data_IF_075504778780
#
_entry.id   IF_075504778780
#
_cell.length_a   1.000
_cell.length_b   1.000
_cell.length_c   1.000
_cell.angle_alpha   90.00
_cell.angle_beta   90.00
_cell.angle_gamma   90.00
#
_symmetry.space_group_name_H-M   'P 1'
#
loop_
_entity.id
_entity.type
_entity.pdbx_description
1 polymer ?
#
# COMPACT_ATOMS: atom_id res chain seq x y z
N UNK A 1 -14.09 -22.30 29.47
CA UNK A 1 -14.47 -20.55 29.38
C UNK A 1 -14.94 -20.25 28.31
N UNK A 2 -16.40 -20.20 27.87
CA UNK A 2 -17.03 -19.88 27.10
C UNK A 2 -17.34 -18.19 27.08
N UNK A 3 -17.33 -17.30 27.87
CA UNK A 3 -17.43 -16.26 28.02
C UNK A 3 -16.78 -15.48 26.77
N UNK A 4 -14.79 -15.96 26.69
CA UNK A 4 -13.82 -15.21 25.66
C UNK A 4 -14.57 -15.51 24.22
N UNK A 5 -14.90 -16.91 24.08
CA UNK A 5 -15.49 -17.23 22.78
C UNK A 5 -16.69 -16.21 22.27
N UNK A 6 -17.96 -15.54 22.87
CA UNK A 6 -18.56 -14.77 22.53
C UNK A 6 -18.55 -13.42 22.46
N UNK A 7 -17.15 -12.93 23.30
CA UNK A 7 -16.07 -11.90 22.92
C UNK A 7 -15.53 -11.76 21.60
N UNK A 8 -15.24 -12.92 21.26
CA UNK A 8 -14.52 -12.72 20.25
C UNK A 8 -15.31 -12.69 18.73
N UNK A 9 -16.62 -13.14 18.93
CA UNK A 9 -17.76 -12.91 17.95
C UNK A 9 -17.69 -11.42 17.41
N UNK A 10 -18.40 -10.89 16.25
CA UNK A 10 -18.54 -9.58 15.67
C UNK A 10 -20.34 -9.42 16.61
N UNK A 11 -21.11 -8.06 16.60
CA UNK A 11 -21.89 -7.56 16.55
C UNK A 11 -22.86 -8.54 15.83
N UNK A 12 -22.66 -8.62 14.10
CA UNK A 12 -23.93 -8.84 13.46
C UNK A 12 -24.26 -10.84 14.10
N UNK A 13 -22.58 -11.28 14.10
CA UNK A 13 -22.96 -13.04 14.91
C UNK A 13 -24.20 -12.96 15.81
N UNK A 14 -23.52 -11.95 17.19
CA UNK A 14 -24.08 -12.52 18.24
C UNK A 14 -25.81 -11.73 17.94
N UNK A 15 -25.83 -11.10 17.34
CA UNK A 15 -27.15 -10.96 16.58
C UNK A 15 -27.69 -11.80 16.35
N UNK A 16 -27.43 -12.79 15.67
CA UNK A 16 -27.57 -13.77 14.42
C UNK A 16 -28.00 -14.93 15.59
N UNK A 17 -26.78 -14.98 16.78
CA UNK A 17 -27.25 -16.24 17.68
C UNK A 17 -28.63 -15.70 18.76
N UNK A 18 -28.76 -14.74 19.12
CA UNK A 18 -29.62 -14.11 19.78
C UNK A 18 -31.06 -14.36 19.29
N UNK A 19 -30.98 -14.27 17.65
CA UNK A 19 -31.85 -14.37 16.72
C UNK A 19 -32.59 -16.03 16.86
N UNK A 20 -31.42 -16.81 16.88
CA UNK A 20 -31.13 -18.24 16.86
C UNK A 20 -31.82 -18.67 18.14
N UNK A 21 -31.98 -17.63 19.27
CA UNK A 21 -31.85 -18.24 20.53
C UNK A 21 -33.26 -17.78 20.73
N UNK A 22 -34.41 -16.82 20.43
CA UNK A 22 -35.18 -15.90 20.97
C UNK A 22 -35.03 -15.33 21.96
N UNK A 23 -33.76 -14.40 21.87
CA UNK A 23 -33.28 -13.50 23.38
C UNK A 23 -34.48 -11.76 23.07
N UNK A 24 -35.23 -11.93 23.64
CA UNK A 24 -36.11 -10.38 23.33
C UNK A 24 -34.93 -9.08 23.78
N UNK A 25 -35.72 -8.58 23.27
CA UNK A 25 -34.55 -7.22 22.80
C UNK A 25 -33.38 -7.21 23.27
N UNK A 26 -32.44 -7.76 21.83
CA UNK A 26 -31.42 -8.14 21.80
C UNK A 26 -30.66 -6.73 21.09
N UNK A 27 -31.50 -6.34 20.48
CA UNK A 27 -31.22 -5.16 20.08
C UNK A 27 -30.74 -3.52 20.47
N UNK A 28 -31.45 -3.27 21.81
CA UNK A 28 -30.89 -2.51 22.44
C UNK A 28 -29.87 -2.48 23.03
N UNK A 29 -29.24 -3.84 23.49
CA UNK A 29 -28.04 -3.83 24.11
C UNK A 29 -26.35 -3.75 23.47
N UNK A 30 -25.42 -2.96 24.02
CA UNK A 30 -24.65 -2.82 23.47
C UNK A 30 -23.37 -4.10 23.35
N UNK A 31 -22.23 -4.13 22.40
CA UNK A 31 -21.67 -5.39 22.26
C UNK A 31 -21.52 -6.17 23.92
N UNK A 32 -20.95 -5.71 24.58
CA UNK A 32 -20.32 -6.03 25.74
C UNK A 32 -21.52 -6.61 26.88
N UNK A 33 -23.00 -5.91 26.95
CA UNK A 33 -23.89 -6.18 27.39
C UNK A 33 -24.49 -7.44 26.99
N UNK A 34 -24.92 -7.37 25.47
CA UNK A 34 -25.51 -8.62 24.62
C UNK A 34 -24.17 -9.99 25.01
N UNK A 35 -23.18 -9.75 25.25
CA UNK A 35 -22.44 -10.99 25.11
C UNK A 35 -22.86 -11.53 26.71
N UNK A 36 -22.56 -10.43 27.81
CA UNK A 36 -23.02 -11.01 29.18
C UNK A 36 -24.84 -11.61 29.55
N UNK A 37 -25.52 -10.86 28.61
CA UNK A 37 -26.89 -10.97 28.51
C UNK A 37 -27.13 -12.79 27.52
N UNK A 38 -26.42 -13.25 26.75
CA UNK A 38 -26.49 -13.85 25.80
C UNK A 38 -25.86 -15.46 26.35
N UNK A 39 -24.78 -15.51 27.40
CA UNK A 39 -24.30 -16.41 28.06
C UNK A 39 -24.99 -16.41 29.43
N UNK A 40 -25.42 -15.77 30.29
CA UNK A 40 -26.59 -16.07 30.86
C UNK A 40 -28.00 -17.02 29.94
N UNK A 41 -27.95 -16.38 29.20
CA UNK A 41 -29.48 -17.00 28.39
C UNK A 41 -29.24 -18.38 27.75
N UNK A 42 -28.10 -18.49 27.39
CA UNK A 42 -27.27 -19.84 26.99
C UNK A 42 -27.09 -20.82 28.17
N UNK A 43 -26.98 -20.50 29.04
CA UNK A 43 -26.35 -21.54 30.21
C UNK A 43 -27.65 -21.78 31.37
N UNK A 44 -28.68 -20.49 31.13
CA UNK A 44 -29.80 -21.02 31.60
C UNK A 44 -30.66 -21.76 31.06
N UNK A 45 -30.51 -21.61 29.59
CA UNK A 45 -31.71 -22.61 28.77
C UNK A 45 -30.92 -23.82 28.06
N UNK A 46 -29.57 -24.58 28.61
CA UNK A 46 -28.73 -25.46 28.32
C UNK A 46 -29.39 -26.54 27.72
N UNK A 47 -30.52 -26.79 28.28
CA UNK A 47 -30.90 -28.37 27.44
C UNK A 47 -32.01 -28.07 26.64
N UNK A 48 -32.26 -27.09 26.02
CA UNK A 48 -32.66 -26.61 24.92
C UNK A 48 -32.23 -26.38 23.47
N UNK A 49 -31.10 -25.47 24.03
CA UNK A 49 -29.74 -25.31 23.31
C UNK A 49 -28.49 -26.25 22.80
N UNK A 50 -28.71 -27.05 23.46
CA UNK A 50 -27.22 -28.12 23.32
C UNK A 50 -27.69 -28.41 21.95
N UNK A 51 -28.21 -28.90 21.33
CA UNK A 51 -28.54 -29.54 19.89
C UNK A 51 -28.60 -28.59 18.58
N UNK A 52 -28.11 -27.47 18.92
CA UNK A 52 -28.26 -26.68 17.84
C UNK A 52 -26.59 -26.23 17.38
N UNK A 53 -26.38 -26.72 16.22
CA UNK A 53 -24.79 -26.58 15.81
C UNK A 53 -24.38 -25.31 15.42
N UNK A 54 -25.01 -24.28 15.95
CA UNK A 54 -23.94 -22.98 15.69
C UNK A 54 -23.50 -22.53 17.22
N UNK A 55 -24.30 -23.36 18.41
CA UNK A 55 -23.97 -22.97 19.32
C UNK A 55 -22.76 -24.69 20.08
N UNK A 56 -22.51 -25.21 19.30
CA UNK A 56 -21.88 -26.84 19.84
C UNK A 56 -20.24 -26.00 20.37
N UNK A 57 -19.98 -25.24 19.59
CA UNK A 57 -18.46 -24.62 19.78
C UNK A 57 -18.49 -23.84 21.29
N UNK A 58 -19.45 -23.16 21.63
CA UNK A 58 -19.55 -22.76 22.64
C UNK A 58 -19.50 -23.41 23.91
N UNK A 59 -20.76 -24.79 23.56
CA UNK A 59 -20.88 -25.59 24.78
C UNK A 59 -19.55 -26.64 24.87
N UNK A 60 -19.00 -26.81 24.12
CA UNK A 60 -17.83 -27.87 24.25
C UNK A 60 -16.95 -27.18 25.11
N UNK A 61 -16.76 -25.35 24.79
CA UNK A 61 -15.80 -24.82 25.34
C UNK A 61 -16.40 -24.66 26.98
N UNK A 62 -17.61 -24.64 26.96
CA UNK A 62 -18.09 -24.67 28.50
C UNK A 62 -18.02 -25.69 29.06
N UNK A 63 -18.32 -27.00 28.81
CA UNK A 63 -17.71 -28.65 29.29
C UNK A 63 -16.96 -29.02 29.26
N UNK A 64 -15.52 -28.19 28.94
CA UNK A 64 -14.30 -28.21 29.18
C UNK A 64 -13.98 -27.33 30.41
N UNK A 65 -13.70 -28.60 31.30
CA UNK A 65 -13.07 -28.00 32.98
C UNK A 65 -11.49 -27.11 33.22
N UNK A 66 -11.50 -25.99 33.60
CA UNK A 66 -10.30 -25.08 33.49
C UNK A 66 -9.07 -25.94 33.81
N UNK A 67 -8.34 -25.83 32.62
CA UNK A 67 -7.18 -26.09 32.47
C UNK A 67 -6.53 -25.28 33.56
N UNK A 68 -5.60 -25.90 34.93
CA UNK A 68 -4.75 -25.22 35.41
C UNK A 68 -3.93 -26.85 34.99
N UNK A 69 -2.38 -25.89 34.74
CA UNK A 69 -0.93 -26.39 34.38
C UNK A 69 -0.85 -26.15 32.85
N UNK A 70 0.25 -25.75 32.80
CA UNK A 70 1.56 -26.05 32.34
C UNK A 70 1.59 -26.83 31.07
N UNK A 71 2.13 -26.46 29.78
CA UNK A 71 2.02 -27.48 28.52
C UNK A 71 3.14 -28.40 28.70
N UNK A 72 2.34 -29.66 29.00
CA UNK A 72 3.55 -31.23 29.09
C UNK A 72 3.50 -31.52 27.56
N UNK A 73 4.54 -31.56 26.85
CA UNK A 73 4.75 -32.03 25.53
C UNK A 73 4.09 -33.21 25.17
N UNK A 74 2.79 -33.46 24.38
CA UNK A 74 2.02 -35.00 24.46
C UNK A 74 3.11 -35.73 23.42
N UNK A 75 3.91 -36.39 23.84
CA UNK A 75 4.16 -37.70 23.36
C UNK A 75 3.31 -39.14 23.65
N UNK A 76 3.00 -39.34 22.23
CA UNK A 76 1.94 -40.54 22.45
C UNK A 76 2.71 -41.57 22.06
N UNK A 77 3.59 -42.25 22.36
CA UNK A 77 2.82 -43.87 22.12
C UNK A 77 3.15 -45.17 21.12
N UNK A 78 4.41 -45.44 20.77
CA UNK A 78 4.50 -46.83 19.57
C UNK A 78 3.26 -48.31 19.51
N UNK A 79 2.80 -48.77 18.74
CA UNK A 79 2.47 -49.78 18.66
C UNK A 79 3.71 -50.85 18.13
N UNK A 80 3.19 -52.04 18.63
CA UNK A 80 4.99 -52.99 18.36
C UNK A 80 4.67 -54.05 17.08
N UNK A 81 5.97 -54.03 16.20
CA UNK A 81 6.52 -55.43 15.71
C UNK A 81 7.08 -55.51 14.46
N UNK A 82 9.07 -56.27 14.67
CA UNK A 82 9.64 -56.70 14.12
C UNK A 82 10.33 -56.01 12.86
N UNK A 83 11.44 -55.50 12.61
CA UNK A 83 13.10 -56.82 12.55
C UNK A 83 13.51 -55.60 11.71
N UNK A 84 15.24 -55.95 12.26
CA UNK A 84 15.96 -55.05 12.44
C UNK A 84 17.79 -54.76 11.49
N UNK A 85 18.17 -53.40 10.74
CA UNK A 85 19.05 -53.48 10.56
C UNK A 85 19.88 -52.13 10.35
N UNK A 86 20.97 -51.96 11.61
CA UNK A 86 22.20 -51.24 10.95
C UNK A 86 22.70 -49.92 11.01
N UNK A 87 23.49 -49.70 11.71
CA UNK A 87 24.64 -48.40 11.90
C UNK A 87 23.95 -46.93 12.35
N UNK A 88 24.17 -46.23 13.64
CA UNK A 88 25.78 -45.98 13.98
C UNK A 88 25.79 -44.79 13.57
N UNK A 89 26.24 -43.43 14.51
CA UNK A 89 26.57 -41.98 14.53
C UNK A 89 26.09 -41.62 15.90
N UNK A 90 26.86 -41.78 16.85
CA UNK A 90 26.98 -40.70 17.86
C UNK A 90 28.02 -39.56 17.72
N UNK A 91 27.62 -38.41 18.21
CA UNK A 91 28.47 -36.91 18.83
C UNK A 91 28.00 -36.35 19.43
N UNK A 92 28.92 -36.25 20.33
CA UNK A 92 28.97 -35.40 21.78
C UNK A 92 29.04 -33.76 21.65
N UNK A 93 27.88 -33.70 22.84
CA UNK A 93 28.16 -32.09 23.04
C UNK A 93 29.80 -31.44 23.43
N UNK A 94 29.74 -30.44 23.05
CA UNK A 94 30.58 -29.38 23.91
C UNK A 94 30.09 -27.92 24.06
N UNK A 95 29.49 -27.78 25.51
CA UNK A 95 29.60 -26.84 26.08
C UNK A 95 30.89 -25.88 26.92
N UNK A 96 30.90 -24.61 26.08
CA UNK A 96 31.55 -23.90 27.06
C UNK A 96 31.24 -22.38 27.12
N UNK A 97 31.45 -21.44 28.32
CA UNK A 97 31.34 -20.77 28.97
C UNK A 97 32.60 -19.58 29.13
N UNK A 98 32.34 -18.15 28.84
CA UNK A 98 33.40 -17.65 29.69
C UNK A 98 32.88 -16.07 28.84
N UNK A 99 32.63 -14.98 29.83
CA UNK A 99 32.18 -14.09 30.76
C UNK A 99 32.77 -12.72 30.38
N UNK A 100 31.72 -11.97 31.36
CA UNK A 100 32.23 -10.41 31.47
C UNK A 100 33.17 -10.06 31.62
N UNK A 101 33.57 -8.85 30.97
CA UNK A 101 34.38 -7.18 31.91
C UNK A 101 33.63 -5.78 31.71
N UNK A 102 32.86 -5.30 32.74
CA UNK A 102 33.00 -4.04 33.12
C UNK A 102 34.36 -3.09 33.16
N UNK A 103 34.09 -2.00 32.57
CA UNK A 103 33.71 -0.72 33.53
C UNK A 103 33.93 1.01 32.82
N UNK A 104 33.26 1.71 33.06
CA UNK A 104 33.83 2.92 33.58
C UNK A 104 33.75 4.40 32.24
N UNK A 105 32.75 5.44 32.73
CA UNK A 105 33.15 6.95 32.52
C UNK A 105 32.59 7.30 32.06
N UNK A 106 31.27 8.65 32.44
CA UNK A 106 30.42 9.67 32.87
C UNK A 106 31.58 11.02 32.57
N UNK A 107 31.69 12.09 31.97
CA UNK A 107 30.23 12.58 32.68
C UNK A 107 29.82 14.13 31.50
N UNK A 108 28.63 14.56 31.37
CA UNK A 108 27.66 15.61 31.06
C UNK A 108 28.80 17.15 30.47
N UNK A 109 28.49 18.06 29.49
CA UNK A 109 27.63 19.12 29.95
C UNK A 109 26.24 19.84 29.22
N UNK A 110 25.09 19.76 29.79
CA UNK A 110 24.55 21.22 29.11
C UNK A 110 24.45 22.08 27.94
N UNK A 111 23.70 21.88 27.46
CA UNK A 111 23.06 22.96 26.63
C UNK A 111 21.95 23.42 26.31
N UNK A 112 20.94 24.32 26.89
CA UNK A 112 19.62 25.47 26.89
C UNK A 112 19.12 24.65 25.92
N UNK A 113 17.80 25.00 26.25
CA UNK A 113 15.96 25.31 25.38
C UNK A 113 16.10 26.57 24.95
N UNK A 114 14.93 27.28 24.34
CA UNK A 114 13.80 26.63 24.49
C UNK A 114 12.85 26.80 22.98
N UNK A 115 11.22 26.49 23.10
CA UNK A 115 10.35 25.95 22.51
C UNK A 115 9.37 27.31 22.97
N UNK A 116 8.43 27.72 22.30
CA UNK A 116 7.22 28.24 22.43
C UNK A 116 5.93 27.43 21.97
N UNK A 117 5.09 27.48 23.36
CA UNK A 117 4.11 26.62 23.65
C UNK A 117 2.63 27.39 22.65
N UNK A 118 1.58 26.70 22.29
CA UNK A 118 0.40 27.18 21.98
C UNK A 118 -0.56 27.83 22.77
N UNK A 119 -1.22 29.08 23.22
CA UNK A 119 -2.20 29.46 24.15
C UNK A 119 -3.48 28.80 23.79
N UNK A 120 -4.25 27.97 24.76
CA UNK A 120 -5.45 28.03 24.64
C UNK A 120 -6.32 28.74 25.88
N UNK A 121 -7.29 29.92 25.81
CA UNK A 121 -8.01 30.21 26.53
C UNK A 121 -9.70 30.35 25.79
N UNK A 122 -10.10 29.28 27.23
CA UNK A 122 -11.40 29.29 27.93
C UNK A 122 -12.39 30.23 28.16
N UNK A 123 -13.37 30.69 27.91
CA UNK A 123 -14.77 30.79 28.82
C UNK A 123 -16.15 31.30 27.73
N UNK A 124 -17.26 30.38 28.28
CA UNK A 124 -18.33 30.80 29.02
C UNK A 124 -19.40 31.48 28.27
N UNK A 125 -20.84 30.89 28.61
CA UNK A 125 -21.94 31.19 27.70
C UNK A 125 -23.12 31.42 29.27
N UNK A 126 -23.48 33.26 27.95
CA UNK A 126 -24.84 33.69 28.73
C UNK A 126 -25.85 34.04 27.35
N UNK A 127 -27.34 34.28 28.14
CA UNK A 127 -28.53 33.67 27.30
C UNK A 127 -28.57 35.07 26.87
N UNK A 128 -30.22 35.14 26.13
CA UNK A 128 -31.70 36.03 25.95
C UNK A 128 -31.29 37.80 25.68
N UNK A 129 -31.62 37.76 24.30
CA UNK A 129 -33.53 38.61 24.60
C UNK A 129 -34.03 38.90 23.13
N UNK A 130 -35.31 37.75 22.89
CA UNK A 130 -36.74 38.48 22.44
C UNK A 130 -36.23 39.74 21.11
N UNK A 131 -37.57 39.32 20.45
CA UNK A 131 -38.08 39.67 19.44
C UNK A 131 -39.05 40.70 19.53
N UNK A 132 -40.24 41.36 19.08
CA UNK A 132 -40.29 41.33 17.30
C UNK A 132 -40.58 42.47 16.61
N UNK A 133 -41.47 41.87 15.15
CA UNK A 133 -42.24 43.49 14.32
C UNK A 133 -41.27 44.45 13.79
N UNK A 134 -41.73 44.72 12.50
CA UNK A 134 -43.43 44.59 11.90
C UNK A 134 -42.88 44.80 10.35
N UNK A 135 -43.72 44.15 9.28
CA UNK A 135 -43.58 44.68 7.54
C UNK A 135 -44.33 45.49 7.80
N UNK A 136 -45.25 46.47 6.78
CA UNK A 136 -45.94 46.32 5.97
C UNK A 136 -45.27 46.79 4.62
N UNK A 137 -45.82 46.00 3.70
CA UNK A 137 -46.79 46.37 1.71
C UNK A 137 -45.83 46.88 0.95
N UNK A 138 -46.02 46.00 0.39
CA UNK A 138 -45.89 46.35 -1.33
C UNK A 138 -46.68 47.83 -1.89
N UNK A 139 -46.63 48.31 -3.13
CA UNK A 139 -47.18 48.01 -4.27
C UNK A 139 -45.89 47.78 -5.46
N UNK A 140 -46.45 46.93 -6.22
CA UNK A 140 -46.12 46.66 -7.96
C UNK A 140 -46.18 48.40 -8.87
N UNK A 141 -45.00 48.54 -9.31
CA UNK A 141 -45.45 48.87 -10.44
C UNK A 141 -44.49 48.74 -11.71
N UNK A 142 -44.62 48.08 -12.39
CA UNK A 142 -43.58 48.36 -13.52
C UNK A 142 -44.05 49.44 -14.43
N UNK A 143 -43.56 50.05 -15.42
CA UNK A 143 -42.72 50.04 -16.97
C UNK A 143 -41.52 50.03 -16.97
N UNK A 144 -41.30 48.95 -18.44
CA UNK A 144 -40.78 49.51 -19.85
C UNK A 144 -39.25 50.26 -19.90
N UNK A 145 -38.46 48.79 -20.65
CA UNK A 145 -37.22 49.16 -21.36
C UNK A 145 -37.14 50.83 -21.76
N UNK A 146 -35.83 51.13 -20.99
CA UNK A 146 -34.46 51.54 -21.94
C UNK A 146 -33.28 51.83 -21.35
N UNK A 147 -32.39 51.30 -22.01
CA UNK A 147 -30.91 51.40 -21.88
C UNK A 147 -30.51 52.54 -23.02
N UNK A 148 -29.83 53.41 -22.19
CA UNK A 148 -28.31 53.35 -22.22
C UNK A 148 -27.26 53.76 -21.42
N UNK A 149 -26.32 53.47 -21.59
CA UNK A 149 -24.71 53.99 -20.55
C UNK A 149 -24.29 53.65 -19.24
N UNK A 150 -22.65 53.35 -19.04
CA UNK A 150 -22.79 52.71 -17.80
C UNK A 150 -22.29 54.17 -17.03
N UNK A 151 -23.34 54.14 -16.36
CA UNK A 151 -22.37 55.57 -15.13
C UNK A 151 -20.79 55.31 -14.31
N UNK A 152 -20.20 55.69 -14.60
CA UNK A 152 -18.76 55.43 -13.86
C UNK A 152 -18.86 55.83 -12.55
N UNK A 153 -18.42 54.38 -11.87
CA UNK A 153 -18.23 54.92 -10.36
C UNK A 153 -17.10 56.27 -10.15
N UNK A 154 -17.13 56.99 -9.36
CA UNK A 154 -16.35 58.35 -9.14
C UNK A 154 -16.00 57.41 -7.94
N UNK A 155 -14.13 57.03 -7.62
CA UNK A 155 -13.17 56.77 -7.18
C UNK A 155 -12.20 56.07 -7.05
N UNK A 156 -11.06 56.00 -7.14
CA UNK A 156 -10.14 54.97 -7.56
C UNK A 156 -10.19 54.07 -6.29
N UNK A 157 -10.69 54.28 -4.98
CA UNK A 157 -10.90 52.95 -3.96
C UNK A 157 -11.88 52.17 -4.24
N UNK A 158 -13.03 52.35 -5.17
CA UNK A 158 -14.05 51.92 -5.39
C UNK A 158 -13.85 50.69 -7.30
N UNK A 159 -13.19 51.22 -7.70
CA UNK A 159 -12.23 50.30 -9.04
C UNK A 159 -11.72 49.03 -8.25
N UNK A 160 -10.57 49.34 -6.80
CA UNK A 160 -9.77 48.52 -6.37
C UNK A 160 -10.78 47.54 -5.76
N UNK A 161 -11.90 48.15 -4.85
CA UNK A 161 -12.67 47.18 -4.48
C UNK A 161 -13.64 45.86 -5.08
N UNK A 162 -13.74 46.57 -6.63
CA UNK A 162 -14.69 45.79 -7.78
C UNK A 162 -13.43 45.16 -8.39
N UNK A 163 -12.04 45.91 -8.36
CA UNK A 163 -10.72 44.52 -8.82
C UNK A 163 -10.40 43.35 -7.73
N UNK A 164 -10.72 43.61 -6.84
CA UNK A 164 -10.56 42.96 -5.41
C UNK A 164 -11.61 41.90 -4.79
N UNK A 165 -12.50 42.37 -5.62
CA UNK A 165 -13.89 41.34 -5.19
C UNK A 165 -14.12 40.51 -7.20
N UNK A 166 -13.51 41.23 -7.73
CA UNK A 166 -13.76 40.05 -9.31
C UNK A 166 -12.42 38.98 -9.01
N UNK A 167 -10.88 39.53 -7.98
CA UNK A 167 -10.04 38.73 -7.95
C UNK A 167 -10.07 37.31 -7.16
N UNK A 168 -11.02 37.96 -6.14
CA UNK A 168 -11.43 36.70 -5.02
C UNK A 168 -12.59 35.88 -5.83
N UNK A 169 -12.92 36.15 -6.58
CA UNK A 169 -14.29 35.36 -6.99
C UNK A 169 -13.66 34.86 -8.62
N UNK A 170 -12.95 35.06 -8.94
CA UNK A 170 -11.93 34.21 -9.44
C UNK A 170 -10.92 33.26 -9.16
N UNK A 171 -10.24 33.55 -8.25
CA UNK A 171 -9.97 32.83 -7.37
C UNK A 171 -10.27 31.70 -6.69
N UNK A 172 -11.91 31.87 -6.27
CA UNK A 172 -12.86 30.64 -5.61
C UNK A 172 -12.93 30.03 -7.14
N UNK A 173 -13.66 30.72 -8.03
CA UNK A 173 -13.74 30.12 -8.93
C UNK A 173 -12.70 29.06 -10.10
N UNK A 174 -11.48 29.20 -9.65
CA UNK A 174 -10.56 28.69 -10.18
C UNK A 174 -10.11 27.53 -9.18
N UNK A 175 -10.11 27.72 -7.72
CA UNK A 175 -9.82 26.85 -6.89
C UNK A 175 -11.09 25.98 -6.34
N UNK A 176 -12.08 26.33 -6.72
CA UNK A 176 -13.52 25.43 -6.96
C UNK A 176 -13.76 24.50 -8.33
N UNK A 177 -13.15 25.04 -9.34
CA UNK A 177 -12.86 24.58 -10.22
C UNK A 177 -11.26 23.27 -10.65
N UNK A 178 -10.85 23.84 -9.84
CA UNK A 178 -9.59 22.74 -9.48
C UNK A 178 -9.68 21.72 -8.19
N UNK A 179 -10.49 21.90 -7.50
CA UNK A 179 -10.82 20.79 -6.58
C UNK A 179 -12.06 20.09 -6.67
N UNK A 180 -12.80 20.94 -8.04
CA UNK A 180 -13.63 19.85 -8.52
C UNK A 180 -13.28 18.92 -9.48
N UNK A 181 -11.91 18.93 -10.40
CA UNK A 181 -11.39 18.40 -10.98
C UNK A 181 -11.07 16.96 -10.21
N UNK A 182 -10.73 17.25 -9.38
CA UNK A 182 -10.23 15.91 -8.31
C UNK A 182 -9.06 15.77 -8.54
N UNK A 183 -8.22 16.88 -9.02
CA UNK A 183 -6.80 16.90 -9.43
C UNK A 183 -6.16 16.71 -8.10
N UNK A 184 -5.96 17.56 -7.03
CA UNK A 184 -5.23 17.14 -5.36
C UNK A 184 -5.71 15.77 -5.00
N UNK A 185 -6.67 15.47 -5.44
CA UNK A 185 -6.94 14.07 -4.50
C UNK A 185 -6.53 13.08 -5.14
N UNK A 186 -6.52 12.71 -6.75
CA UNK A 186 -5.45 12.44 -7.64
C UNK A 186 -4.18 12.33 -7.37
N UNK A 187 -3.48 13.60 -7.15
CA UNK A 187 -2.20 13.91 -6.73
C UNK A 187 -1.82 13.28 -5.17
N UNK A 188 -3.11 13.00 -4.54
CA UNK A 188 -2.66 12.66 -2.88
C UNK A 188 -3.01 10.95 -3.40
N UNK A 189 -4.01 10.34 -4.19
CA UNK A 189 -4.03 8.91 -4.24
C UNK A 189 -2.54 8.79 -5.23
N UNK A 190 -1.99 8.87 -6.16
CA UNK A 190 -0.97 8.83 -6.47
C UNK A 190 0.47 9.07 -5.81
N UNK A 191 0.47 9.86 -4.94
CA UNK A 191 1.25 10.20 -3.72
C UNK A 191 1.09 8.60 -3.33
N UNK A 192 0.09 8.40 -2.66
CA UNK A 192 -0.12 7.12 -1.96
C UNK A 192 0.58 5.48 -2.65
N UNK A 193 0.12 5.45 -4.15
CA UNK A 193 0.44 4.70 -4.58
C UNK A 193 2.07 4.83 -5.15
N UNK A 194 2.63 6.19 -5.15
CA UNK A 194 4.26 6.16 -5.15
C UNK A 194 5.09 5.60 -4.09
N UNK A 195 4.28 5.77 -3.22
CA UNK A 195 4.84 5.61 -1.90
C UNK A 195 5.02 4.07 -1.04
N UNK A 196 4.29 3.38 -2.05
CA UNK A 196 4.20 1.84 -2.12
C UNK A 196 5.75 0.96 -2.74
N UNK A 197 6.52 0.38 -2.16
CA UNK A 197 7.46 -0.49 -2.48
C UNK A 197 7.54 -0.58 -3.70
N UNK A 198 6.36 -1.53 -4.45
CA UNK A 198 5.94 -1.82 -5.48
C UNK A 198 5.80 -0.80 -6.53
N UNK A 199 5.38 0.33 -6.06
CA UNK A 199 5.32 1.39 -6.89
C UNK A 199 7.30 1.92 -7.53
N UNK A 200 7.66 1.99 -6.79
CA UNK A 200 9.20 2.41 -6.76
C UNK A 200 9.92 1.14 -7.55
N UNK A 201 9.72 -0.17 -7.81
CA UNK A 201 10.28 -1.01 -8.15
C UNK A 201 9.33 -1.32 -9.71
N UNK A 202 8.25 -0.90 -9.85
CA UNK A 202 7.58 -0.35 -11.10
C UNK A 202 8.28 1.29 -12.01
N UNK A 203 8.63 1.70 -11.37
CA UNK A 203 9.17 2.75 -12.00
C UNK A 203 10.37 2.47 -12.31
N UNK A 204 11.64 1.53 -11.66
CA UNK A 204 12.78 1.41 -11.88
C UNK A 204 12.60 0.44 -13.51
N UNK A 205 11.55 -0.75 -13.31
CA UNK A 205 11.53 -1.64 -14.39
C UNK A 205 10.87 -0.64 -15.71
N UNK A 206 10.01 0.53 -15.70
CA UNK A 206 9.85 1.20 -16.30
C UNK A 206 10.95 2.08 -17.04
N UNK A 207 11.63 2.63 -16.22
CA UNK A 207 12.93 3.11 -16.53
C UNK A 207 13.85 2.03 -17.53
N UNK A 208 14.11 1.00 -16.98
CA UNK A 208 14.53 -0.04 -17.78
C UNK A 208 13.83 -0.31 -18.83
N UNK A 209 12.57 -0.51 -19.37
CA UNK A 209 12.14 -1.17 -20.25
C UNK A 209 12.22 0.06 -21.20
N UNK A 210 11.70 1.50 -20.66
CA UNK A 210 12.00 2.79 -21.53
C UNK A 210 13.29 3.13 -21.76
N UNK A 211 14.14 2.54 -21.16
CA UNK A 211 15.52 3.23 -22.25
C UNK A 211 15.94 2.08 -22.99
N UNK A 212 15.73 0.62 -22.67
CA UNK A 212 15.73 0.10 -23.78
C UNK A 212 14.42 -0.01 -24.97
N UNK A 213 13.61 0.29 -25.43
CA UNK A 213 12.57 0.80 -26.18
C UNK A 213 13.22 2.08 -26.77
N UNK A 214 13.72 2.56 -26.14
CA UNK A 214 14.59 4.05 -26.73
C UNK A 214 15.76 3.97 -27.52
N UNK A 215 16.56 2.81 -27.65
CA UNK A 215 17.66 2.46 -27.66
C UNK A 215 17.12 1.79 -29.01
N UNK A 216 15.96 0.70 -29.12
CA UNK A 216 15.54 0.04 -29.95
C UNK A 216 14.91 0.32 -31.13
N UNK A 217 14.04 1.92 -31.49
CA UNK A 217 13.66 2.72 -31.94
C UNK A 217 14.46 3.61 -32.49
N UNK A 218 14.90 2.93 -33.90
CA UNK A 218 15.88 4.57 -34.39
C UNK A 218 14.96 5.53 -34.62
N UNK A 219 15.51 6.92 -34.71
CA UNK A 219 14.66 8.12 -35.08
C UNK A 219 15.36 8.03 -36.32
N UNK A 220 14.74 8.08 -37.48
CA UNK A 220 14.96 8.01 -39.14
C UNK A 220 14.57 9.48 -39.31
N UNK A 221 15.54 10.05 -39.91
CA UNK A 221 15.03 11.23 -40.84
C UNK A 221 14.31 10.99 -42.10
N UNK A 222 13.61 11.80 -42.61
CA UNK A 222 12.36 11.51 -43.38
C UNK A 222 12.58 12.86 -44.31
N UNK A 223 12.44 14.14 -43.94
CA UNK A 223 12.28 15.28 -45.13
C UNK A 223 12.34 16.45 -43.96
N UNK A 224 12.99 17.60 -44.66
CA UNK A 224 13.17 18.89 -44.40
C UNK A 224 12.06 20.01 -44.46
N UNK A 225 11.76 20.34 -43.80
CA UNK A 225 10.10 21.10 -43.76
C UNK A 225 11.33 22.33 -45.16
N UNK A 226 10.73 23.03 -46.62
CA UNK A 226 11.84 23.57 -47.02
C UNK A 226 11.02 25.44 -46.48
N UNK A 227 12.49 25.93 -46.37
CA UNK A 227 12.15 27.11 -45.60
C UNK A 227 11.30 28.10 -46.51
N UNK A 228 10.46 29.04 -45.37
CA UNK A 228 9.47 29.59 -46.03
C UNK A 228 10.27 30.93 -45.53
N UNK A 229 11.07 31.35 -46.43
CA UNK A 229 11.82 32.90 -46.26
C UNK A 229 10.12 34.03 -46.16
N UNK A 230 9.42 34.04 -46.56
CA UNK A 230 8.17 34.78 -46.26
C UNK A 230 7.73 35.08 -44.74
N UNK A 231 7.95 33.78 -44.11
CA UNK A 231 7.75 33.71 -42.62
C UNK A 231 9.11 34.06 -41.80
N UNK A 232 9.88 34.11 -42.11
CA UNK A 232 11.50 33.76 -41.77
C UNK A 232 11.64 32.23 -40.53
N UNK A 233 10.63 31.76 -40.86
CA UNK A 233 11.05 30.02 -40.18
C UNK A 233 12.17 29.39 -41.10
N UNK A 234 12.85 28.89 -40.45
CA UNK A 234 14.54 28.16 -40.62
C UNK A 234 13.61 26.88 -41.00
N UNK A 235 14.63 25.96 -41.99
CA UNK A 235 14.33 24.65 -42.33
C UNK A 235 14.26 23.76 -41.28
N UNK A 236 13.36 22.88 -40.62
CA UNK A 236 13.09 22.00 -39.71
C UNK A 236 13.14 20.77 -40.44
N UNK A 237 14.03 19.44 -39.65
CA UNK A 237 14.21 18.24 -39.96
C UNK A 237 13.13 17.35 -39.75
N UNK A 238 12.30 16.99 -40.21
CA UNK A 238 11.07 15.98 -39.74
C UNK A 238 11.74 14.84 -39.22
N UNK A 239 12.12 14.05 -38.06
CA UNK A 239 12.55 12.98 -37.61
C UNK A 239 11.29 12.13 -37.19
N UNK A 240 11.04 11.04 -37.69
CA UNK A 240 9.91 10.34 -36.86
C UNK A 240 10.84 9.05 -36.61
N UNK A 241 10.45 8.13 -35.39
CA UNK A 241 10.59 7.25 -34.99
C UNK A 241 10.18 6.17 -36.09
N UNK A 242 11.52 4.67 -36.39
CA UNK A 242 10.96 3.75 -37.27
C UNK A 242 10.19 2.81 -36.41
N UNK A 243 8.44 2.74 -36.95
CA UNK A 243 7.78 1.70 -36.15
C UNK A 243 8.15 0.48 -36.84
N UNK A 244 8.76 0.05 -38.11
CA UNK A 244 8.76 -1.07 -38.75
C UNK A 244 9.90 -2.04 -38.02
N UNK A 245 10.87 -1.42 -37.02
CA UNK A 245 11.37 -1.98 -36.05
C UNK A 245 11.15 -2.98 -35.53
N UNK A 246 9.54 -2.51 -35.07
CA UNK A 246 9.02 -3.39 -34.22
C UNK A 246 8.45 -4.29 -34.27
N UNK A 247 8.56 -5.20 -35.78
CA UNK A 247 8.25 -6.20 -37.03
C UNK A 247 9.58 -7.24 -36.83
N UNK A 248 10.42 -6.44 -36.39
CA UNK A 248 12.02 -7.42 -36.40
C UNK A 248 12.33 -8.25 -35.16
N UNK A 249 12.69 -9.59 -35.51
CA UNK A 249 13.09 -10.31 -34.18
C UNK A 249 14.47 -9.37 -33.97
N UNK A 250 14.87 -8.69 -34.78
CA UNK A 250 16.22 -7.83 -33.76
C UNK A 250 15.57 -7.35 -33.08
N UNK A 251 14.61 -6.59 -32.64
CA UNK A 251 13.35 -5.64 -31.41
C UNK A 251 13.28 -6.48 -30.45
N UNK A 252 12.50 -7.78 -30.79
CA UNK A 252 12.25 -8.69 -29.86
C UNK A 252 13.20 -9.59 -29.13
N UNK A 253 14.38 -9.72 -29.80
CA UNK A 253 15.30 -10.46 -28.89
C UNK A 253 15.46 -10.27 -27.73
N UNK A 254 16.28 -9.09 -27.84
CA UNK A 254 16.48 -8.21 -26.21
C UNK A 254 15.42 -8.00 -25.47
N UNK A 255 14.52 -7.41 -25.86
CA UNK A 255 12.58 -7.38 -25.15
C UNK A 255 12.39 -8.15 -24.33
N UNK A 256 12.34 -9.53 -25.40
CA UNK A 256 12.07 -10.86 -24.81
C UNK A 256 13.41 -11.04 -23.53
N UNK A 257 14.10 -11.21 -23.89
CA UNK A 257 15.58 -11.40 -23.23
C UNK A 257 15.30 -10.59 -21.75
N UNK A 258 15.01 -9.39 -21.55
CA UNK A 258 15.02 -8.60 -20.58
C UNK A 258 13.71 -8.83 -19.98
N UNK A 259 12.44 -8.98 -20.60
CA UNK A 259 11.17 -9.11 -20.24
C UNK A 259 11.49 -10.57 -19.57
N UNK A 260 11.84 -11.58 -19.71
CA UNK A 260 11.88 -13.33 -19.56
C UNK A 260 12.77 -12.76 -17.69
N UNK A 261 14.25 -12.38 -17.97
CA UNK A 261 15.18 -12.26 -16.79
C UNK A 261 14.62 -10.86 -16.03
N UNK A 262 14.30 -10.21 -15.48
CA UNK A 262 13.89 -8.58 -15.05
C UNK A 262 12.51 -8.29 -14.35
N UNK A 263 11.77 -9.74 -15.40
CA UNK A 263 10.29 -9.39 -14.94
C UNK A 263 9.72 -10.84 -14.69
N UNK A 264 9.33 -11.55 -16.21
CA UNK A 264 8.55 -12.91 -15.62
C UNK A 264 9.37 -13.92 -15.15
N UNK A 265 10.29 -14.20 -14.61
CA UNK A 265 11.27 -15.42 -14.06
C UNK A 265 11.07 -14.93 -12.75
N UNK A 266 11.03 -13.64 -12.54
CA UNK A 266 11.00 -13.35 -10.62
C UNK A 266 9.92 -13.50 -10.35
N UNK A 267 9.12 -12.66 -11.16
CA UNK A 267 7.61 -13.00 -10.97
C UNK A 267 6.85 -14.37 -10.77
N UNK A 268 7.28 -15.08 -11.76
CA UNK A 268 7.18 -16.73 -11.56
C UNK A 268 7.69 -17.17 -10.11
N UNK A 269 9.05 -16.88 -9.64
CA UNK A 269 9.84 -17.15 -8.16
C UNK A 269 9.08 -16.49 -7.30
N UNK A 270 8.55 -15.24 -7.55
CA UNK A 270 7.95 -14.25 -6.26
C UNK A 270 6.39 -14.95 -5.84
N UNK A 271 5.56 -15.88 -6.67
CA UNK A 271 4.39 -16.17 -6.28
C UNK A 271 4.77 -17.79 -6.06
N UNK A 272 5.65 -18.20 -6.47
CA UNK A 272 5.67 -19.82 -5.98
C UNK A 272 6.53 -19.84 -4.74
N UNK A 273 7.58 -18.76 -4.41
CA UNK A 273 8.60 -19.01 -3.15
C UNK A 273 7.89 -17.67 -2.57
N UNK A 274 7.43 -17.63 -1.34
CA UNK A 274 6.96 -17.07 -0.13
C UNK A 274 7.89 -16.70 1.13
N UNK A 275 9.02 -15.93 1.09
CA UNK A 275 9.46 -15.45 2.43
C UNK A 275 9.14 -14.95 2.81
N UNK A 276 8.29 -13.89 2.75
CA UNK A 276 6.95 -12.92 3.50
C UNK A 276 6.24 -14.00 4.55
N UNK A 277 5.57 -14.54 4.03
CA UNK A 277 4.71 -15.72 4.93
C UNK A 277 5.10 -16.83 5.78
N UNK A 278 5.98 -16.79 5.49
CA UNK A 278 7.07 -18.02 6.61
C UNK A 278 7.40 -16.84 7.80
N UNK A 279 7.82 -15.87 7.46
CA UNK A 279 8.24 -15.10 8.72
C UNK A 279 7.06 -14.08 8.95
N UNK A 280 5.97 -13.95 8.45
CA UNK A 280 4.54 -13.63 8.88
C UNK A 280 3.88 -14.87 10.24
N UNK A 281 4.04 -16.00 9.56
CA UNK A 281 3.41 -17.31 10.29
C UNK A 281 4.06 -17.33 11.85
N UNK A 282 5.74 -17.42 11.97
CA UNK A 282 6.27 -17.53 13.48
C UNK A 282 5.39 -16.78 14.06
N UNK A 283 5.14 -15.35 14.16
CA UNK A 283 5.47 -14.29 15.26
C UNK A 283 3.65 -14.10 15.37
N UNK A 284 2.91 -14.20 16.47
CA UNK A 284 1.88 -14.86 16.96
C UNK A 284 0.62 -14.47 16.02
N UNK A 285 -0.18 -15.57 15.52
CA UNK A 285 -1.82 -15.50 15.01
C UNK A 285 -2.17 -14.27 15.75
N UNK A 286 -2.58 -13.08 14.73
CA UNK A 286 -3.37 -11.83 15.09
C UNK A 286 -4.27 -11.40 13.68
N UNK A 287 -5.44 -12.33 13.68
CA UNK A 287 -6.47 -11.86 13.19
C UNK A 287 -6.05 -10.57 12.11
N UNK A 288 -5.25 -11.00 10.64
CA UNK A 288 -5.57 -10.20 9.56
C UNK A 288 -5.04 -10.91 8.30
N UNK A 289 -5.54 -11.97 8.18
CA UNK A 289 -4.83 -12.69 7.12
C UNK A 289 -5.64 -12.63 5.87
N UNK A 290 -5.14 -10.96 5.57
CA UNK A 290 -5.85 -10.57 3.93
C UNK A 290 -4.13 -10.33 3.41
N UNK A 291 -4.23 -11.91 2.49
CA UNK A 291 -3.43 -11.68 1.29
C UNK A 291 -3.09 -13.16 0.78
N UNK A 292 -4.06 -14.17 0.69
CA UNK A 292 -3.66 -15.35 0.17
C UNK A 292 -3.20 -15.18 -1.35
N UNK A 293 -3.02 -14.12 -2.16
CA UNK A 293 -2.24 -14.02 -3.06
C UNK A 293 -1.56 -12.78 -3.81
N UNK A 294 -0.26 -12.46 -2.74
CA UNK A 294 0.64 -11.32 -2.88
C UNK A 294 1.71 -11.96 -3.25
N UNK A 295 2.57 -11.39 -4.28
CA UNK A 295 3.62 -11.25 -4.82
C UNK A 295 5.07 -11.16 -3.75
N UNK A 296 5.71 -11.97 -3.49
CA UNK A 296 6.79 -11.24 -2.79
C UNK A 296 7.56 -10.20 -2.99
N UNK A 297 7.68 -9.35 -2.72
CA UNK A 297 8.62 -8.58 -3.38
C UNK A 297 9.92 -8.59 -3.05
N UNK A 298 10.62 -8.93 -2.42
CA UNK A 298 11.98 -9.32 -1.93
C UNK A 298 12.54 -10.78 -2.11
N UNK A 299 11.48 -11.78 -2.67
CA UNK A 299 11.93 -12.62 -3.68
C UNK A 299 12.09 -12.57 -5.18
N UNK A 300 11.10 -11.81 -5.34
CA UNK A 300 11.21 -10.88 -7.18
C UNK A 300 12.74 -10.03 -6.69
N UNK A 301 12.82 -9.74 -5.87
CA UNK A 301 14.01 -8.80 -6.26
C UNK A 301 15.53 -9.79 -6.27
N UNK A 302 15.66 -10.53 -5.15
CA UNK A 302 16.68 -11.49 -5.09
C UNK A 302 16.53 -12.58 -6.51
N UNK A 303 15.77 -13.24 -7.00
CA UNK A 303 15.60 -13.82 -8.17
C UNK A 303 16.15 -13.12 -9.31
N UNK A 304 15.50 -10.99 -9.34
CA UNK A 304 15.95 -10.78 -10.59
C UNK A 304 17.40 -10.12 -10.10
N UNK A 305 18.09 -10.10 -9.24
CA UNK A 305 19.54 -10.02 -8.51
C UNK A 305 20.69 -11.37 -9.29
N UNK A 306 19.91 -12.17 -8.93
CA UNK A 306 20.37 -13.72 -9.07
C UNK A 306 20.55 -13.48 -10.77
N UNK A 307 19.27 -13.38 -11.82
CA UNK A 307 18.98 -13.81 -13.16
C UNK A 307 20.04 -12.66 -13.91
N UNK A 308 19.82 -11.37 -13.41
CA UNK A 308 20.67 -10.55 -13.70
C UNK A 308 22.04 -10.45 -13.83
N UNK A 309 22.76 -11.51 -12.78
CA UNK A 309 24.27 -11.70 -12.74
C UNK A 309 24.45 -12.40 -13.56
N UNK A 310 23.37 -13.94 -14.05
CA UNK A 310 23.70 -15.24 -14.65
C UNK A 310 23.72 -14.78 -16.06
N UNK A 311 22.88 -14.12 -16.37
CA UNK A 311 22.71 -13.80 -17.80
C UNK A 311 23.64 -12.37 -18.26
N UNK A 312 23.36 -11.48 -17.54
CA UNK A 312 24.51 -10.07 -18.33
C UNK A 312 25.74 -10.22 -17.55
N UNK A 313 25.90 -11.17 -15.97
CA UNK A 313 27.70 -10.89 -15.54
C UNK A 313 28.01 -12.13 -16.28
N UNK A 314 27.52 -13.27 -16.70
CA UNK A 314 28.07 -14.16 -16.66
C UNK A 314 27.54 -14.67 -18.43
N UNK A 315 26.93 -13.90 -19.09
CA UNK A 315 26.79 -13.99 -20.31
C UNK A 315 25.69 -15.56 -20.96
N UNK A 316 25.07 -16.21 -19.91
CA UNK A 316 24.37 -17.07 -20.04
C UNK A 316 23.24 -16.64 -21.00
N UNK A 317 23.06 -17.47 -21.93
CA UNK A 317 21.68 -17.04 -23.21
C UNK A 317 20.80 -18.18 -23.39
N UNK A 318 20.48 -18.35 -22.28
CA UNK A 318 19.44 -19.76 -21.86
C UNK A 318 19.45 -21.06 -22.56
N UNK A 319 20.51 -21.25 -23.27
CA UNK A 319 21.07 -22.49 -23.69
C UNK A 319 21.35 -22.61 -25.75
N UNK A 320 21.03 -20.93 -25.49
CA UNK A 320 21.55 -20.34 -27.04
C UNK A 320 20.15 -20.69 -27.76
N UNK A 321 19.23 -19.95 -27.02
CA UNK A 321 17.77 -19.12 -27.25
C UNK A 321 18.03 -17.56 -27.73
N UNK A 322 19.02 -17.27 -27.23
CA UNK A 322 19.12 -15.45 -27.06
C UNK A 322 20.51 -15.54 -27.91
N UNK A 323 21.10 -14.47 -28.42
CA UNK A 323 22.31 -14.46 -29.22
C UNK A 323 23.20 -13.33 -27.87
N UNK A 324 24.49 -13.49 -28.48
CA UNK A 324 25.67 -12.84 -26.84
C UNK A 324 25.26 -10.80 -27.89
N UNK A 325 24.30 -11.01 -29.01
CA UNK A 325 24.02 -9.58 -29.12
C UNK A 325 23.47 -9.10 -28.52
N UNK A 326 22.15 -9.64 -28.64
CA UNK A 326 21.12 -9.49 -27.69
C UNK A 326 21.27 -8.80 -26.12
N UNK A 327 22.00 -9.83 -25.81
CA UNK A 327 22.64 -9.17 -24.60
C UNK A 327 23.34 -8.40 -23.85
N UNK A 328 24.60 -7.87 -24.99
CA UNK A 328 24.76 -6.81 -25.15
C UNK A 328 24.31 -5.38 -25.31
N UNK A 329 22.81 -5.85 -26.56
CA UNK A 329 22.23 -4.61 -26.53
C UNK A 329 21.17 -4.56 -25.34
N UNK A 330 20.96 -4.99 -24.94
CA UNK A 330 20.20 -4.81 -23.24
C UNK A 330 21.35 -3.91 -22.18
N UNK A 331 22.39 -4.28 -22.06
CA UNK A 331 23.44 -3.71 -21.23
C UNK A 331 23.87 -2.56 -21.67
N UNK A 332 23.71 -1.88 -23.46
CA UNK A 332 24.23 -0.91 -23.60
C UNK A 332 22.76 0.00 -23.65
N UNK A 333 21.72 -0.52 -23.82
CA UNK A 333 20.52 0.02 -23.13
C UNK A 333 20.10 1.01 -21.90
N UNK A 334 20.11 0.45 -20.43
CA UNK A 334 20.15 0.22 -19.81
C UNK A 334 21.17 1.45 -18.75
N UNK A 335 20.09 2.23 -18.42
CA UNK A 335 21.58 3.51 -17.60
C UNK A 335 22.33 2.89 -16.70
N UNK A 336 23.49 2.91 -16.90
CA UNK A 336 24.45 1.97 -15.89
C UNK A 336 24.70 0.97 -16.23
N UNK A 337 24.39 0.01 -17.33
CA UNK A 337 24.47 -1.40 -17.93
C UNK A 337 24.19 -2.38 -16.53
N UNK A 338 25.12 -3.25 -16.70
CA UNK A 338 24.79 -4.65 -15.38
C UNK A 338 24.64 -3.65 -14.27
N UNK A 339 25.51 -2.36 -14.03
CA UNK A 339 25.60 -2.11 -12.80
C UNK A 339 24.52 -1.52 -12.03
N UNK A 340 23.51 -0.91 -13.18
CA UNK A 340 22.31 -0.16 -13.42
C UNK A 340 20.86 -0.92 -12.96
N UNK A 341 20.93 -2.51 -13.37
CA UNK A 341 20.56 -3.51 -13.16
C UNK A 341 20.82 -3.86 -11.67
N UNK A 342 21.78 -4.48 -11.73
CA UNK A 342 21.46 -4.55 -10.11
C UNK A 342 21.04 -3.28 -9.09
N UNK A 343 21.71 -2.21 -9.20
CA UNK A 343 20.84 -1.38 -8.72
C UNK A 343 19.53 -1.09 -8.41
N UNK A 344 18.96 -1.26 -9.34
CA UNK A 344 17.60 -1.21 -9.50
C UNK A 344 17.09 -2.74 -8.24
N UNK A 345 17.67 -3.93 -8.66
CA UNK A 345 17.12 -4.84 -7.73
C UNK A 345 18.07 -4.63 -6.29
N UNK A 346 18.81 -4.02 -5.58
CA UNK A 346 18.83 -4.16 -4.50
C UNK A 346 17.75 -2.59 -3.99
N UNK A 347 17.88 -1.83 -5.00
CA UNK A 347 16.88 -0.73 -4.03
C UNK A 347 15.74 -1.33 -3.99
N UNK A 348 14.79 -2.50 -4.47
CA UNK A 348 14.09 -3.15 -4.81
C UNK A 348 13.91 -4.28 -3.13
N UNK A 349 15.27 -4.47 -2.86
CA UNK A 349 15.39 -5.70 -1.83
C UNK A 349 15.02 -4.67 -0.71
N UNK A 350 15.98 -3.07 -0.38
CA UNK A 350 15.97 -2.89 0.38
C UNK A 350 14.75 -2.27 0.89
N UNK A 351 13.63 -1.53 -0.07
CA UNK A 351 12.54 -1.09 0.06
C UNK A 351 11.72 -2.63 0.63
N UNK A 352 11.64 -3.27 0.26
CA UNK A 352 11.08 -5.08 0.51
C UNK A 352 11.30 -5.37 1.92
N UNK A 353 12.71 -5.10 2.35
CA UNK A 353 12.83 -5.30 4.05
C UNK A 353 12.33 -4.37 4.53
N UNK A 354 12.64 -2.73 4.66
CA UNK A 354 11.94 -1.76 5.13
C UNK A 354 10.21 -1.92 5.26
N UNK A 355 9.35 -2.11 4.53
CA UNK A 355 8.02 -2.39 4.50
C UNK A 355 8.03 -3.80 5.35
N UNK A 356 8.70 -5.02 5.26
CA UNK A 356 8.65 -5.66 6.41
C UNK A 356 9.03 -5.46 7.58
N UNK A 357 9.91 -4.62 7.89
CA UNK A 357 10.43 -4.40 9.50
C UNK A 357 9.54 -3.68 9.94
N UNK A 358 8.85 -2.49 9.12
CA UNK A 358 7.68 -1.93 9.19
C UNK A 358 6.55 -2.12 9.78
N UNK A 359 5.88 -3.58 9.10
CA UNK A 359 4.81 -4.27 9.18
C UNK A 359 4.65 -5.13 10.61
N UNK A 360 6.15 -5.26 10.81
CA UNK A 360 6.08 -6.57 12.58
C UNK A 360 6.53 -5.34 13.49
N UNK A 361 6.96 -4.22 13.46
CA UNK A 361 6.59 -3.47 14.82
C UNK A 361 5.26 -2.87 15.10
#
# INVERSE_FOLDING_TARGET
MSLPYLKSLKKPELAELADQTDLPHYDDYNKNDLVVVLDRHLRENRSIFSGLESLNEYYSRLASPPRRGSPVKRETTRTPAKTPARRSGKKEVKEEIIEDVEEAVEPSPVVVSPTPAPVARTSVRESARQTPRQTPRQPAVFPTIVDPEPSLPASPAAITEVIDAQTIKLRESLHSAWTATGFVDRAHSLRAMLSSVKAIEIIVLLVESGSLAKELIPIRYITTTPPLQAAQIPAIPIRVPDLFGLLEVAFWAPVSLWFLTCLFLPLISAYFINLSWQASSSARRSRSASNLAQFDPLTFNIVKALLVHMVFGKDFNFFGVYSLSAIGKVLDSVPGGDVGLFTGSAIGIVGALYEAILHRS
#
